data_IF_353214161647
#
_entry.id   IF_353214161647
#
_cell.length_a   1.000
_cell.length_b   1.000
_cell.length_c   1.000
_cell.angle_alpha   90.00
_cell.angle_beta   90.00
_cell.angle_gamma   90.00
#
_symmetry.space_group_name_H-M   'P 1'
#
loop_
_entity.id
_entity.type
_entity.pdbx_description
1 polymer ?
#
# COMPACT_ATOMS: atom_id res chain seq x y z
N UNK A 1 10.07 -6.94 -10.29
CA UNK A 1 8.41 -7.15 -9.84
C UNK A 1 7.57 -7.75 -10.49
N UNK A 2 7.49 -7.38 -12.32
CA UNK A 2 6.28 -8.47 -13.18
C UNK A 2 7.09 -9.97 -12.87
N UNK A 3 8.13 -9.93 -13.34
CA UNK A 3 8.48 -11.56 -13.06
C UNK A 3 7.81 -12.30 -11.94
N UNK A 4 7.79 -11.56 -10.56
CA UNK A 4 7.45 -12.12 -9.41
C UNK A 4 6.17 -12.42 -9.08
N UNK A 5 5.36 -11.26 -9.97
CA UNK A 5 3.51 -11.24 -9.97
C UNK A 5 3.36 -12.68 -10.55
N UNK A 6 4.09 -12.49 -11.78
CA UNK A 6 3.71 -13.99 -13.21
C UNK A 6 4.38 -15.22 -12.70
N UNK A 7 5.18 -15.55 -11.56
CA UNK A 7 5.25 -16.30 -11.04
C UNK A 7 4.17 -17.41 -10.36
N UNK A 8 3.30 -16.71 -9.31
CA UNK A 8 2.41 -17.11 -8.81
C UNK A 8 1.10 -16.22 -8.99
N UNK A 9 0.33 -16.50 -10.11
CA UNK A 9 -0.74 -15.21 -10.85
C UNK A 9 -1.22 -15.36 -9.54
N UNK A 10 -2.25 -14.11 -9.53
CA UNK A 10 -3.05 -13.99 -8.25
C UNK A 10 -4.17 -13.37 -9.05
N UNK A 11 -5.35 -13.15 -8.53
CA UNK A 11 -6.91 -12.46 -9.31
C UNK A 11 -6.43 -11.13 -8.50
N UNK A 12 -6.84 -9.74 -9.11
CA UNK A 12 -6.88 -8.94 -8.53
C UNK A 12 -7.90 -8.01 -9.27
N UNK A 13 -8.84 -7.17 -7.96
CA UNK A 13 -10.21 -6.41 -8.94
C UNK A 13 -9.23 -5.20 -9.23
N UNK A 14 -10.33 -4.47 -9.93
CA UNK A 14 -10.02 -3.55 -10.51
C UNK A 14 -11.86 -2.37 -10.26
N UNK A 15 -12.06 -2.08 -9.77
CA UNK A 15 -13.35 -1.31 -9.38
C UNK A 15 -13.88 -0.15 -10.20
N UNK A 16 -12.73 0.38 -10.65
CA UNK A 16 -13.33 1.57 -11.76
C UNK A 16 -13.12 1.56 -13.09
N UNK A 17 -14.24 0.49 -13.11
CA UNK A 17 -14.10 0.24 -14.79
C UNK A 17 -14.44 0.94 -16.32
N UNK A 18 -15.16 2.25 -15.60
CA UNK A 18 -15.30 3.17 -16.65
C UNK A 18 -13.91 4.25 -16.45
N UNK A 19 -12.69 3.98 -16.36
CA UNK A 19 -12.05 4.91 -16.21
C UNK A 19 -11.33 4.55 -17.21
N UNK A 20 -10.63 5.34 -18.48
CA UNK A 20 -10.27 4.61 -19.96
C UNK A 20 -8.39 4.50 -19.45
N UNK A 21 -7.84 4.83 -18.47
CA UNK A 21 -6.68 4.55 -17.65
C UNK A 21 -6.81 3.21 -17.14
N UNK A 22 -7.87 3.22 -16.82
CA UNK A 22 -8.02 1.99 -15.98
C UNK A 22 -8.01 0.50 -16.74
N UNK A 23 -8.79 0.85 -17.89
CA UNK A 23 -9.39 -0.21 -18.95
C UNK A 23 -7.91 -0.44 -19.88
N UNK A 24 -6.96 0.74 -20.15
CA UNK A 24 -6.15 0.55 -20.90
C UNK A 24 -4.70 0.12 -19.86
N UNK A 25 -4.31 0.16 -18.86
CA UNK A 25 -3.65 -0.54 -17.63
C UNK A 25 -4.08 -2.04 -17.51
N UNK A 26 -5.43 -2.23 -17.33
CA UNK A 26 -5.81 -3.95 -17.83
C UNK A 26 -5.45 -4.82 -18.58
N UNK A 27 -5.72 -4.04 -19.76
CA UNK A 27 -5.19 -4.70 -21.28
C UNK A 27 -3.94 -5.07 -20.98
N UNK A 28 -2.49 -4.09 -20.63
CA UNK A 28 -1.53 -4.26 -20.55
C UNK A 28 -1.02 -5.43 -19.68
N UNK A 29 -1.86 -5.07 -18.28
CA UNK A 29 -1.54 -6.73 -17.59
C UNK A 29 -1.96 -7.77 -17.71
N UNK A 30 -3.12 -7.79 -18.75
CA UNK A 30 -3.59 -9.02 -19.17
C UNK A 30 -2.53 -9.98 -20.18
N UNK A 31 -1.49 -8.50 -20.95
CA UNK A 31 -0.78 -9.60 -21.69
C UNK A 31 0.45 -9.53 -21.88
N UNK A 32 0.98 -8.77 -20.16
CA UNK A 32 2.02 -8.92 -19.64
C UNK A 32 1.96 -10.27 -19.07
N UNK A 33 0.82 -10.68 -18.90
CA UNK A 33 0.26 -11.67 -17.52
C UNK A 33 0.65 -11.71 -16.19
N UNK A 34 0.93 -10.46 -15.76
CA UNK A 34 0.71 -9.90 -14.73
C UNK A 34 0.03 -10.84 -13.36
N UNK A 35 -1.36 -10.37 -13.81
CA UNK A 35 -2.61 -11.12 -12.75
C UNK A 35 -3.76 -11.09 -13.48
N UNK A 36 -4.55 -12.05 -13.08
CA UNK A 36 -6.17 -12.60 -13.71
C UNK A 36 -6.62 -10.67 -13.07
N UNK A 37 -7.33 -10.67 -13.93
CA UNK A 37 -8.69 -9.38 -13.33
C UNK A 37 -9.90 -9.80 -13.37
N UNK A 38 -10.79 -9.27 -12.56
CA UNK A 38 -12.27 -8.87 -11.98
C UNK A 38 -12.16 -7.04 -12.49
N UNK A 39 -12.96 -6.51 -13.63
CA UNK A 39 -13.32 -5.64 -13.37
C UNK A 39 -14.72 -4.93 -13.26
N UNK A 40 -15.18 -3.84 -12.35
CA UNK A 40 -16.41 -3.83 -11.93
C UNK A 40 -17.20 -2.80 -12.82
N UNK A 41 -18.69 -2.82 -13.34
CA UNK A 41 -18.97 -1.36 -13.22
C UNK A 41 -19.76 -2.65 -14.52
N UNK A 42 -20.67 -2.11 -15.79
CA UNK A 42 -21.53 -2.80 -16.64
C UNK A 42 -20.59 -3.31 -17.89
N UNK A 43 -20.97 -4.62 -18.00
CA UNK A 43 -20.27 -4.92 -18.83
C UNK A 43 -20.48 -4.77 -20.48
N UNK A 44 -21.29 -3.97 -20.68
CA UNK A 44 -21.60 -3.66 -21.87
C UNK A 44 -20.89 -2.63 -22.14
N UNK A 45 -20.77 -1.88 -21.80
CA UNK A 45 -20.43 -0.04 -21.36
C UNK A 45 -18.52 -0.07 -21.14
N UNK A 46 -18.38 -1.36 -20.25
CA UNK A 46 -16.62 -1.74 -20.05
C UNK A 46 -16.28 -2.24 -21.67
N UNK A 47 -17.46 -3.23 -22.26
CA UNK A 47 -16.55 -4.04 -23.29
C UNK A 47 -16.39 -2.89 -24.63
N UNK A 48 -17.76 -2.23 -24.84
CA UNK A 48 -17.61 -1.48 -25.95
C UNK A 48 -16.85 -0.20 -25.82
N UNK A 49 -16.34 0.42 -24.44
CA UNK A 49 -15.48 1.24 -24.39
C UNK A 49 -14.12 0.52 -24.28
N UNK A 50 -13.99 -0.47 -24.27
CA UNK A 50 -12.47 -1.11 -23.98
C UNK A 50 -12.59 -1.46 -26.08
N UNK A 51 -13.39 -1.76 -26.74
CA UNK A 51 -13.22 -1.73 -28.14
C UNK A 51 -12.41 -0.45 -29.05
N UNK A 52 -13.57 0.68 -28.49
CA UNK A 52 -13.12 2.01 -29.00
C UNK A 52 -11.97 2.10 -28.12
N UNK A 53 -10.96 1.85 -27.69
CA UNK A 53 -9.75 1.94 -27.04
C UNK A 53 -8.87 1.39 -27.80
N UNK A 54 -9.42 0.31 -28.36
CA UNK A 54 -8.39 -1.10 -28.87
C UNK A 54 -7.75 -1.85 -27.97
N UNK A 55 -8.41 -2.09 -26.83
CA UNK A 55 -8.07 -2.97 -25.57
C UNK A 55 -8.65 -4.13 -25.35
N UNK A 56 -7.65 -5.25 -25.73
CA UNK A 56 -8.20 -6.24 -25.34
C UNK A 56 -8.78 -6.76 -23.68
N UNK A 57 -9.68 -7.33 -23.35
CA UNK A 57 -10.18 -7.04 -22.32
C UNK A 57 -10.80 -8.99 -22.23
N UNK A 58 -10.67 -9.97 -23.20
CA UNK A 58 -11.40 -10.90 -23.16
C UNK A 58 -11.34 -12.24 -21.97
N UNK A 59 -10.11 -11.78 -21.10
CA UNK A 59 -9.07 -12.55 -20.59
C UNK A 59 -9.94 -11.80 -19.39
N UNK A 60 -10.45 -11.08 -19.04
CA UNK A 60 -11.13 -10.54 -17.70
C UNK A 60 -12.54 -10.42 -17.71
N UNK A 61 -12.91 -10.77 -16.53
CA UNK A 61 -13.92 -10.86 -15.95
C UNK A 61 -14.83 -9.74 -15.72
N UNK A 62 -15.74 -9.04 -16.35
CA UNK A 62 -16.62 -8.35 -15.81
C UNK A 62 -17.65 -8.64 -14.80
N UNK A 63 -17.93 -8.10 -13.83
CA UNK A 63 -19.02 -8.00 -12.31
C UNK A 63 -19.73 -6.82 -12.31
N UNK A 64 -21.23 -6.59 -12.80
CA UNK A 64 -21.74 -5.37 -12.43
C UNK A 64 -22.18 -5.68 -10.43
N UNK A 65 -21.84 -4.76 -9.68
CA UNK A 65 -22.74 -4.44 -8.51
C UNK A 65 -23.62 -4.76 -8.10
N UNK A 66 -24.45 -4.02 -9.33
CA UNK A 66 -25.40 -3.58 -9.13
C UNK A 66 -26.77 -5.01 -9.41
N UNK A 67 -25.90 -5.63 -10.30
CA UNK A 67 -27.08 -7.02 -10.85
C UNK A 67 -26.07 -8.30 -10.11
N UNK A 68 -25.16 -8.42 -9.32
CA UNK A 68 -24.58 -9.17 -9.11
C UNK A 68 -25.18 -10.18 -8.37
N UNK A 69 -25.53 -11.82 -8.27
CA UNK A 69 -26.33 -12.66 -7.75
C UNK A 69 -25.32 -12.93 -5.97
N UNK A 70 -23.99 -12.42 -6.03
CA UNK A 70 -23.42 -12.08 -4.95
C UNK A 70 -23.99 -11.30 -3.86
N UNK A 71 -24.93 -9.89 -4.35
CA UNK A 71 -25.00 -9.18 -3.68
C UNK A 71 -25.69 -9.07 -2.32
N UNK A 72 -26.41 -9.87 -2.41
CA UNK A 72 -27.83 -9.91 -1.28
C UNK A 72 -26.67 -10.33 -0.08
N UNK A 73 -25.99 -11.71 -0.83
CA UNK A 73 -25.15 -12.60 0.10
C UNK A 73 -23.73 -11.93 1.49
N UNK A 74 -23.58 -10.65 0.15
CA UNK A 74 -22.68 -9.85 0.69
C UNK A 74 -22.85 -8.55 1.56
N UNK A 75 -24.30 -8.37 1.17
CA UNK A 75 -25.07 -7.17 2.31
C UNK A 75 -24.92 -7.70 3.53
N UNK A 76 -25.44 -8.92 3.30
CA UNK A 76 -26.08 -9.87 4.59
C UNK A 76 -24.19 -10.33 5.68
N UNK A 77 -23.50 -10.11 5.24
CA UNK A 77 -21.89 -10.10 5.87
C UNK A 77 -21.83 -8.95 6.12
N UNK A 78 -21.66 -7.74 5.31
CA UNK A 78 -21.50 -6.57 6.05
C UNK A 78 -22.24 -5.95 7.08
N UNK A 79 -23.91 -6.46 6.92
CA UNK A 79 -24.85 -6.23 8.02
C UNK A 79 -24.36 -6.82 9.73
N UNK A 80 -24.05 -8.43 9.36
CA UNK A 80 -23.44 -8.69 10.82
C UNK A 80 -21.92 -7.98 11.41
N UNK A 81 -21.02 -7.70 10.29
CA UNK A 81 -20.39 -7.26 10.64
C UNK A 81 -19.74 -5.75 11.55
N UNK A 82 -21.09 -4.93 10.64
CA UNK A 82 -21.73 -3.32 11.08
C UNK A 82 -22.99 -3.61 12.17
N UNK A 83 -23.24 -4.67 12.49
CA UNK A 83 -24.49 -4.73 13.41
C UNK A 83 -24.68 -3.54 14.50
N UNK A 84 -23.48 -3.85 15.02
CA UNK A 84 -23.34 -3.07 16.69
C UNK A 84 -22.61 -1.53 16.31
N UNK A 85 -22.64 -1.44 15.04
CA UNK A 85 -22.66 0.39 14.79
C UNK A 85 -23.87 0.66 14.45
N UNK A 86 -25.27 -0.16 14.46
CA UNK A 86 -26.85 0.45 13.72
C UNK A 86 -26.86 -0.22 12.13
N UNK A 87 -25.70 -0.77 11.37
CA UNK A 87 -26.37 -1.38 10.35
C UNK A 87 -27.63 -1.94 10.12
N UNK A 88 -28.63 -1.64 9.17
CA UNK A 88 -29.77 -2.34 9.17
C UNK A 88 -29.54 -3.28 7.36
N UNK A 89 -30.24 -3.98 7.03
CA UNK A 89 -30.28 -4.56 5.47
C UNK A 89 -30.65 -3.93 4.37
N UNK A 90 -31.51 -2.94 4.55
CA UNK A 90 -31.54 -1.91 3.53
C UNK A 90 -30.17 -0.95 3.00
N UNK A 91 -29.67 -0.70 4.29
CA UNK A 91 -28.51 0.09 3.84
C UNK A 91 -27.53 -1.12 3.56
N UNK A 92 -26.88 -1.77 4.42
CA UNK A 92 -25.99 -2.86 3.25
C UNK A 92 -26.26 -3.11 1.99
N UNK A 93 -27.34 -3.20 1.92
CA UNK A 93 -27.88 -3.53 0.13
C UNK A 93 -27.45 -2.45 -0.67
N UNK A 94 -27.71 -1.53 -0.32
CA UNK A 94 -27.80 -0.16 -1.00
C UNK A 94 -25.89 0.33 -0.75
N UNK A 95 -25.23 -0.35 0.18
CA UNK A 95 -23.79 0.24 0.11
C UNK A 95 -23.15 -1.13 -0.63
N UNK A 96 -23.67 -2.26 -0.72
CA UNK A 96 -23.22 -3.19 -2.14
C UNK A 96 -23.36 -3.07 -3.41
N UNK A 97 -23.91 -1.83 -3.98
CA UNK A 97 -24.06 -1.30 -5.26
C UNK A 97 -22.78 -0.67 -5.09
N UNK A 98 -22.15 0.15 -4.51
CA UNK A 98 -21.08 0.74 -4.27
C UNK A 98 -19.96 -0.46 -5.19
N UNK A 99 -19.10 0.15 -5.84
CA UNK A 99 -17.89 -0.68 -6.42
C UNK A 99 -17.04 -0.93 -5.79
N UNK A 100 -16.04 -0.21 -4.98
CA UNK A 100 -14.89 -0.19 -4.08
C UNK A 100 -15.93 -1.39 -2.63
N UNK A 101 -16.97 -1.03 -2.11
CA UNK A 101 -17.30 -1.83 -1.11
C UNK A 101 -17.44 -3.11 -1.53
N UNK A 102 -18.30 -3.43 -2.70
CA UNK A 102 -18.38 -5.06 -3.60
C UNK A 102 -17.10 -5.62 -4.19
N UNK A 103 -16.00 -4.84 -4.25
CA UNK A 103 -14.65 -5.16 -4.67
C UNK A 103 -14.05 -5.47 -3.49
N UNK A 104 -14.12 -4.66 -2.07
CA UNK A 104 -13.26 -4.80 -1.02
C UNK A 104 -14.21 -6.45 -0.64
N UNK A 105 -15.28 -7.10 -0.54
CA UNK A 105 -16.11 -7.84 -0.35
C UNK A 105 -15.64 -9.22 -1.30
N UNK A 106 -15.01 -8.51 -2.27
CA UNK A 106 -14.62 -9.83 -3.16
C UNK A 106 -13.24 -9.99 -2.61
N UNK A 107 -12.30 -9.15 -2.14
CA UNK A 107 -11.40 -9.37 -1.45
C UNK A 107 -11.44 -10.12 -0.02
N UNK A 108 -11.94 -9.76 0.22
CA UNK A 108 -12.79 -10.57 1.60
C UNK A 108 -13.01 -11.88 2.01
N UNK A 109 -13.54 -12.27 1.23
CA UNK A 109 -14.46 -13.97 1.05
C UNK A 109 -13.28 -15.06 -0.03
N UNK A 110 -12.02 -14.24 -0.31
CA UNK A 110 -10.99 -14.94 -1.12
C UNK A 110 -11.54 -14.89 -2.51
N UNK A 111 -12.45 -14.36 -3.25
CA UNK A 111 -12.78 -14.38 -4.45
C UNK A 111 -11.74 -13.53 -5.36
N UNK A 112 -11.22 -12.79 -5.13
CA UNK A 112 -10.03 -12.02 -5.45
C UNK A 112 -8.88 -12.18 -4.45
N UNK A 113 -7.51 -11.89 -4.46
CA UNK A 113 -6.57 -12.19 -3.93
C UNK A 113 -6.50 -10.56 -3.31
N UNK A 114 -6.70 -9.48 -3.99
CA UNK A 114 -6.20 -7.95 -3.58
C UNK A 114 -7.28 -7.24 -4.84
N UNK A 115 -7.15 -5.94 -4.01
CA UNK A 115 -8.11 -4.50 -4.97
C UNK A 115 -7.04 -3.48 -5.09
N UNK A 116 -6.89 -3.23 -6.54
CA UNK A 116 -6.51 -1.59 -6.85
C UNK A 116 -7.52 -0.57 -7.43
N UNK A 117 -7.73 0.71 -6.42
CA UNK A 117 -8.76 1.55 -6.69
C UNK A 117 -8.07 3.42 -6.47
N UNK A 118 -8.92 3.95 -7.03
CA UNK A 118 -8.52 5.07 -6.74
C UNK A 118 -8.23 6.09 -7.77
N UNK A 119 -8.22 5.58 -8.87
CA UNK A 119 -8.08 6.63 -10.27
C UNK A 119 -9.22 7.44 -10.57
N UNK A 120 -10.23 6.80 -9.91
CA UNK A 120 -11.65 8.06 -10.00
C UNK A 120 -12.16 8.70 -8.42
N UNK A 121 -11.97 7.72 -7.62
CA UNK A 121 -12.43 7.41 -6.26
C UNK A 121 -11.55 8.58 -5.38
N UNK A 122 -11.75 9.08 -4.41
CA UNK A 122 -11.09 9.35 -3.47
C UNK A 122 -10.18 7.67 -2.57
N UNK A 123 -9.01 8.60 -1.69
CA UNK A 123 -8.36 7.85 -0.81
C UNK A 123 -9.21 7.41 0.26
N UNK A 124 -10.26 8.64 0.91
CA UNK A 124 -10.89 7.71 1.95
C UNK A 124 -11.95 6.91 1.10
N UNK A 125 -12.84 7.23 0.64
CA UNK A 125 -13.53 6.16 -0.36
C UNK A 125 -12.87 4.40 -0.84
N UNK A 126 -11.51 4.44 -1.21
CA UNK A 126 -11.18 3.11 -1.39
C UNK A 126 -10.50 2.27 0.19
N UNK A 127 -10.23 3.56 0.57
CA UNK A 127 -9.46 3.04 2.36
C UNK A 127 -10.44 2.96 3.02
N UNK A 128 -11.56 3.35 3.29
CA UNK A 128 -12.52 2.99 4.29
C UNK A 128 -13.34 1.62 4.35
N UNK A 129 -14.02 0.96 3.36
CA UNK A 129 -14.42 -0.36 3.07
C UNK A 129 -13.33 -1.28 3.59
N UNK A 130 -12.07 -0.92 3.25
CA UNK A 130 -11.03 -1.70 3.62
C UNK A 130 -10.57 -2.07 5.11
N UNK A 131 -10.82 -0.46 5.96
CA UNK A 131 -10.98 -0.77 7.10
C UNK A 131 -11.98 -1.29 8.32
N UNK A 132 -13.17 -1.19 7.23
CA UNK A 132 -13.92 -1.81 7.99
C UNK A 132 -14.56 -3.54 8.08
N UNK A 133 -13.95 -3.73 6.61
CA UNK A 133 -13.91 -5.26 5.85
C UNK A 133 -13.13 -5.88 6.45
N UNK A 134 -11.73 -5.64 6.03
CA UNK A 134 -10.24 -6.85 5.54
C UNK A 134 -9.59 -6.42 7.13
N UNK A 135 -9.90 -5.01 7.79
CA UNK A 135 -9.16 -4.68 9.01
C UNK A 135 -8.01 -5.02 9.19
N UNK A 136 -6.91 -5.09 10.04
CA UNK A 136 -5.49 -4.64 10.57
C UNK A 136 -5.24 -6.61 10.77
N UNK A 137 -3.91 -6.85 10.29
CA UNK A 137 -3.51 -7.94 10.78
C UNK A 137 -3.65 -7.80 12.65
N UNK A 138 -3.53 -8.98 13.30
CA UNK A 138 -4.05 -9.32 14.53
C UNK A 138 -2.69 -8.39 15.42
N UNK A 139 -1.13 -8.17 15.45
CA UNK A 139 0.02 -7.70 15.70
C UNK A 139 -0.05 -5.95 15.23
N UNK A 140 -0.72 -5.61 14.20
CA UNK A 140 -0.87 -4.50 14.24
C UNK A 140 -1.62 -2.93 14.16
N UNK A 141 -2.19 -2.32 14.94
CA UNK A 141 -2.50 -1.20 15.77
C UNK A 141 -2.91 -0.37 14.36
N UNK A 142 -2.34 0.04 13.51
CA UNK A 142 -2.27 0.86 12.60
C UNK A 142 -2.34 0.44 11.24
N UNK A 143 -2.71 0.86 10.06
CA UNK A 143 -2.56 0.90 8.03
C UNK A 143 -1.98 1.87 8.37
N UNK A 144 -0.38 1.61 7.38
CA UNK A 144 0.47 2.56 6.73
C UNK A 144 0.26 2.41 5.48
N UNK A 145 1.33 3.17 4.86
CA UNK A 145 1.79 3.34 3.85
C UNK A 145 3.37 3.23 3.51
N UNK A 146 4.00 2.50 2.61
CA UNK A 146 5.11 2.53 1.92
C UNK A 146 5.54 2.99 0.56
N UNK A 147 6.57 3.74 0.36
CA UNK A 147 6.87 4.07 -0.62
C UNK A 147 8.03 3.40 -1.38
N UNK A 148 7.85 2.58 -2.50
CA UNK A 148 9.44 2.08 -3.20
C UNK A 148 9.99 3.26 -4.08
N UNK A 149 10.97 4.04 -3.40
CA UNK A 149 12.25 4.94 -4.44
C UNK A 149 12.81 4.60 -5.26
N UNK A 150 12.28 4.10 -6.10
CA UNK A 150 13.17 3.55 -7.18
C UNK A 150 14.48 4.89 -7.34
N UNK A 151 15.42 4.51 -7.39
CA UNK A 151 16.61 5.96 -7.81
C UNK A 151 17.41 4.69 -8.75
N UNK A 152 18.95 5.35 -9.33
CA UNK A 152 19.63 5.00 -10.54
C UNK A 152 20.20 3.99 -10.24
N UNK A 153 20.30 3.29 -8.63
CA UNK A 153 21.44 2.45 -8.28
C UNK A 153 20.66 1.69 -7.38
N UNK A 154 19.92 1.99 -6.62
CA UNK A 154 19.30 1.56 -5.83
C UNK A 154 17.70 1.44 -5.01
N UNK A 155 16.92 0.45 -4.51
CA UNK A 155 15.64 1.29 -4.08
C UNK A 155 15.55 1.20 -2.97
N UNK A 156 15.26 2.12 -2.19
CA UNK A 156 14.73 2.21 -0.43
C UNK A 156 13.06 2.88 -0.50
N UNK A 157 12.62 1.91 0.66
CA UNK A 157 11.87 1.93 1.10
C UNK A 157 10.84 3.25 1.80
N UNK A 158 10.37 4.04 1.81
CA UNK A 158 9.92 4.97 2.45
C UNK A 158 8.75 4.73 3.33
N UNK A 159 8.60 4.85 4.80
CA UNK A 159 7.21 4.98 5.45
C UNK A 159 7.14 5.73 6.95
N UNK A 160 5.98 6.35 6.91
CA UNK A 160 4.78 6.19 6.21
C UNK A 160 4.74 7.45 5.32
N UNK A 161 4.15 7.67 4.38
CA UNK A 161 4.16 9.26 3.73
C UNK A 161 2.84 9.36 2.97
N UNK A 162 1.92 8.36 3.35
CA UNK A 162 0.47 9.04 3.28
C UNK A 162 -0.96 8.98 3.83
N UNK A 163 -0.62 7.71 5.22
CA UNK A 163 -1.75 7.72 5.95
C UNK A 163 -1.44 7.97 7.37
N UNK A 164 -0.53 8.11 8.35
CA UNK A 164 -0.49 8.83 9.46
C UNK A 164 -0.21 9.94 9.83
N UNK A 165 -0.88 10.96 9.71
CA UNK A 165 -0.57 12.27 9.76
C UNK A 165 0.59 12.52 11.67
N UNK A 166 0.59 12.13 12.42
CA UNK A 166 1.03 12.06 13.81
C UNK A 166 1.14 10.92 14.71
N UNK A 167 2.02 9.57 13.96
CA UNK A 167 1.94 8.50 14.88
C UNK A 167 2.54 8.61 15.91
N UNK A 168 1.80 7.98 17.04
CA UNK A 168 2.66 7.32 18.34
C UNK A 168 3.99 6.71 18.59
N UNK A 169 4.48 6.59 19.60
CA UNK A 169 5.63 5.73 19.38
C UNK A 169 5.32 4.58 19.10
N UNK A 170 4.33 3.69 19.73
CA UNK A 170 3.71 3.04 19.01
C UNK A 170 3.58 2.55 17.70
N UNK A 171 2.67 3.15 17.06
CA UNK A 171 1.89 3.06 15.82
C UNK A 171 3.39 3.55 15.13
N UNK A 172 4.73 3.98 14.83
CA UNK A 172 5.61 4.21 14.41
C UNK A 172 6.83 3.13 14.60
N UNK A 173 6.58 1.98 15.61
CA UNK A 173 7.14 0.69 15.53
C UNK A 173 6.42 -0.04 14.89
N UNK A 174 5.29 0.23 14.44
CA UNK A 174 3.98 -0.71 13.84
C UNK A 174 4.38 -0.09 12.41
N UNK A 175 4.78 0.94 12.09
CA UNK A 175 5.13 1.57 10.50
C UNK A 175 6.39 0.85 10.21
N UNK A 176 7.37 0.84 11.03
CA UNK A 176 8.58 0.23 10.85
C UNK A 176 8.71 -1.14 10.61
N UNK A 177 8.30 -2.18 11.86
CA UNK A 177 7.90 -3.37 11.22
C UNK A 177 7.35 -3.88 9.85
N UNK A 178 6.35 -2.96 9.32
CA UNK A 178 4.95 -3.82 8.74
C UNK A 178 6.13 -2.86 7.21
N UNK A 179 6.96 -1.87 7.30
CA UNK A 179 7.27 -1.38 6.20
C UNK A 179 8.79 -2.36 5.82
N UNK A 180 9.51 -2.73 6.70
CA UNK A 180 10.69 -3.67 6.69
C UNK A 180 10.14 -5.06 6.30
N UNK A 181 8.48 -5.59 6.57
CA UNK A 181 8.24 -6.73 5.98
C UNK A 181 7.98 -6.67 4.29
N UNK A 182 7.32 -5.37 3.75
CA UNK A 182 6.87 -5.03 3.19
C UNK A 182 7.81 -5.22 2.18
N UNK A 183 9.40 -4.46 2.50
CA UNK A 183 10.64 -4.23 1.73
C UNK A 183 10.97 -5.56 1.52
N UNK A 184 11.14 -6.53 2.65
CA UNK A 184 11.39 -8.01 1.80
C UNK A 184 10.34 -8.47 0.93
N UNK A 185 9.27 -8.76 1.44
CA UNK A 185 8.25 -9.16 0.16
C UNK A 185 8.70 -8.52 -1.37
N UNK A 186 9.32 -7.50 -1.65
CA UNK A 186 10.00 -6.88 -2.57
C UNK A 186 11.34 -6.99 -3.03
N UNK A 187 11.70 -7.69 -2.29
CA UNK A 187 13.59 -8.75 -2.23
C UNK A 187 14.17 -7.04 -1.79
N UNK A 188 14.17 -6.35 -0.73
CA UNK A 188 15.03 -5.46 0.11
C UNK A 188 15.57 -6.12 0.87
N UNK A 189 16.68 -5.93 0.88
CA UNK A 189 17.26 -6.82 2.54
C UNK A 189 17.05 -5.39 3.42
N UNK A 190 15.93 -5.78 4.35
CA UNK A 190 15.62 -4.86 5.31
C UNK A 190 16.33 -4.30 6.33
N UNK A 191 16.72 -2.57 6.20
CA UNK A 191 17.71 -1.96 7.42
C UNK A 191 17.20 -0.79 7.47
N UNK A 192 16.29 -0.55 9.10
CA UNK A 192 15.55 0.51 9.27
C UNK A 192 16.55 1.50 9.93
N UNK A 193 16.34 2.38 9.12
CA UNK A 193 16.49 3.88 9.89
C UNK A 193 15.07 4.58 10.39
N UNK A 194 15.06 5.19 11.35
CA UNK A 194 14.20 5.46 12.00
C UNK A 194 14.58 6.95 12.33
N UNK A 195 13.80 7.67 11.70
CA UNK A 195 14.55 9.12 11.05
C UNK A 195 14.29 9.95 11.86
N UNK A 196 14.76 11.46 12.32
CA UNK A 196 14.52 12.34 13.30
C UNK A 196 16.03 13.59 12.45
N UNK A 197 15.32 14.76 13.02
CA UNK A 197 17.13 15.49 12.81
C UNK A 197 17.81 15.74 13.65
N UNK A 198 17.99 14.40 14.48
CA UNK A 198 19.10 14.15 15.41
C UNK A 198 19.13 12.85 15.11
N UNK A 199 20.59 12.53 15.30
CA UNK A 199 21.84 11.45 15.15
C UNK A 199 21.92 10.82 16.82
N UNK A 200 21.52 10.10 16.88
CA UNK A 200 21.86 9.39 18.35
C UNK A 200 21.59 10.98 19.65
N UNK A 201 22.62 11.11 20.15
CA UNK A 201 22.02 12.05 21.37
C UNK A 201 22.44 13.59 20.60
N UNK A 202 22.86 13.40 19.88
CA UNK A 202 22.98 14.97 18.88
C UNK A 202 22.19 15.72 18.97
N UNK A 203 20.53 15.70 19.57
CA UNK A 203 19.34 16.32 19.38
C UNK A 203 18.57 16.09 20.72
N UNK A 204 17.56 17.29 21.09
CA UNK A 204 16.51 16.76 22.30
C UNK A 204 15.22 17.32 21.52
N UNK A 205 14.39 16.56 22.75
CA UNK A 205 13.06 17.30 22.34
C UNK A 205 11.89 16.10 21.77
N UNK A 206 10.51 16.57 21.82
CA UNK A 206 9.07 15.52 22.03
C UNK A 206 9.78 14.27 20.61
N UNK A 207 9.83 15.05 19.21
CA UNK A 207 9.79 14.41 18.38
C UNK A 207 11.11 13.55 18.60
N UNK A 208 12.17 13.45 18.75
CA UNK A 208 13.53 12.93 18.83
C UNK A 208 13.28 11.76 20.25
N UNK A 209 12.49 12.32 21.23
CA UNK A 209 12.09 11.29 22.34
C UNK A 209 11.18 10.27 21.86
N UNK A 210 10.01 10.64 20.97
CA UNK A 210 8.97 9.47 20.12
C UNK A 210 9.93 8.57 19.53
N UNK A 211 10.99 8.99 18.50
CA UNK A 211 11.60 8.13 17.52
C UNK A 211 12.31 7.26 18.35
N UNK A 212 13.30 7.81 19.15
CA UNK A 212 13.79 6.73 20.63
C UNK A 212 12.75 5.82 20.84
N UNK A 213 11.82 5.99 21.65
CA UNK A 213 10.93 5.31 22.26
C UNK A 213 10.41 4.04 21.30
N UNK A 214 10.02 4.56 20.06
CA UNK A 214 9.81 3.70 18.74
C UNK A 214 10.40 2.61 18.62
N UNK A 215 11.47 3.22 18.61
CA UNK A 215 12.96 2.47 18.14
C UNK A 215 13.24 1.30 19.27
N UNK A 216 13.18 1.48 20.10
CA UNK A 216 12.90 0.01 21.54
C UNK A 216 12.18 -0.58 21.64
N UNK A 217 11.15 0.15 20.88
CA UNK A 217 9.79 -0.71 20.75
C UNK A 217 10.15 -1.95 19.36
N UNK A 218 10.83 -1.24 18.53
CA UNK A 218 10.29 -2.01 17.38
C UNK A 218 11.97 -3.15 17.69
N UNK A 219 12.88 -3.18 18.58
CA UNK A 219 13.86 -3.86 18.96
C UNK A 219 13.42 -5.01 19.87
N UNK A 220 11.99 -4.75 21.19
CA UNK A 220 11.42 -5.13 21.52
C UNK A 220 10.78 -6.17 20.75
N UNK A 221 9.85 -5.96 19.80
CA UNK A 221 9.45 -6.92 18.94
C UNK A 221 9.55 -7.67 17.99
N UNK A 222 10.64 -7.09 17.38
CA UNK A 222 11.28 -7.85 16.23
C UNK A 222 12.83 -7.67 16.56
N UNK A 223 13.56 -8.78 17.36
CA UNK A 223 14.90 -9.07 18.10
C UNK A 223 15.63 -8.95 16.92
N UNK A 224 15.41 -9.71 15.38
CA UNK A 224 16.17 -9.98 14.49
C UNK A 224 16.07 -8.86 13.60
N UNK A 225 15.19 -7.79 13.66
CA UNK A 225 14.84 -6.39 12.34
C UNK A 225 16.40 -5.86 12.80
N UNK A 226 16.87 -5.41 11.68
CA UNK A 226 18.48 -4.52 12.10
C UNK A 226 17.91 -3.32 11.89
N UNK A 227 17.26 -2.08 13.54
CA UNK A 227 17.04 -0.97 13.32
C UNK A 227 17.90 -0.04 14.20
N UNK A 228 17.94 0.78 13.38
CA UNK A 228 18.68 2.19 14.47
C UNK A 228 17.75 3.56 14.06
N UNK A 229 18.11 3.93 14.94
CA UNK A 229 17.82 5.76 15.33
C UNK A 229 17.12 5.79 17.22
N UNK A 230 16.98 7.16 16.90
CA UNK A 230 16.98 8.53 16.01
C UNK A 230 18.53 8.35 15.09
N UNK A 231 17.93 8.98 13.83
CA UNK A 231 19.25 9.14 12.83
C UNK A 231 18.62 10.27 11.85
N UNK A 232 19.33 10.95 11.13
CA UNK A 232 19.37 11.72 10.28
C UNK A 232 19.37 11.08 9.10
N UNK A 233 18.85 11.77 8.23
CA UNK A 233 18.33 11.05 6.72
C UNK A 233 20.06 11.21 6.24
N UNK A 234 20.76 12.05 6.20
CA UNK A 234 22.23 12.01 5.38
C UNK A 234 22.93 10.89 6.22
N UNK A 235 23.10 10.58 7.57
CA UNK A 235 23.61 10.06 8.03
C UNK A 235 23.11 8.21 8.15
N UNK A 236 21.92 8.00 7.80
CA UNK A 236 20.94 6.78 7.00
C UNK A 236 21.66 5.90 6.00
N UNK A 237 21.86 7.18 5.15
CA UNK A 237 21.98 6.67 3.84
C UNK A 237 23.69 6.85 3.04
N UNK A 238 24.46 7.61 3.64
CA UNK A 238 25.95 7.75 3.40
C UNK A 238 26.42 7.51 4.59
N UNK A 239 27.91 6.58 4.17
CA UNK A 239 28.75 5.59 4.38
C UNK A 239 29.80 6.65 5.14
N UNK A 240 30.20 7.70 4.95
CA UNK A 240 30.95 8.56 5.37
C UNK A 240 30.20 9.49 6.09
N UNK A 241 29.08 9.92 6.28
CA UNK A 241 28.47 10.20 7.12
C UNK A 241 28.14 9.60 8.46
N UNK A 242 27.81 8.23 8.47
CA UNK A 242 27.89 7.26 8.94
C UNK A 242 28.79 7.03 9.44
N UNK A 243 29.83 6.77 9.44
CA UNK A 243 31.42 6.42 9.62
C UNK A 243 31.35 7.84 10.92
N UNK A 244 31.06 9.10 10.51
CA UNK A 244 31.87 9.70 11.79
C UNK A 244 30.43 10.58 12.76
N UNK A 245 29.51 10.02 12.30
CA UNK A 245 28.08 10.05 13.08
C UNK A 245 27.56 9.17 14.42
N UNK A 246 27.96 7.54 13.65
CA UNK A 246 27.61 6.61 14.15
C UNK A 246 28.25 5.29 13.98
N UNK A 247 29.45 5.39 14.48
CA UNK A 247 30.44 4.75 13.81
C UNK A 247 30.02 3.26 14.54
N UNK A 248 29.62 1.75 13.76
CA UNK A 248 29.32 0.63 14.22
C UNK A 248 27.95 0.38 13.86
N UNK A 249 27.08 1.21 13.82
CA UNK A 249 25.62 1.03 13.79
C UNK A 249 25.73 -0.29 12.07
N UNK A 250 24.97 -1.11 12.53
CA UNK A 250 24.42 -1.80 11.69
C UNK A 250 23.60 -1.64 10.47
N UNK A 251 23.11 -0.26 10.43
CA UNK A 251 22.13 0.63 9.47
C UNK A 251 22.50 1.86 8.93
N UNK A 252 23.17 2.72 9.73
CA UNK A 252 23.36 3.68 9.43
C UNK A 252 24.48 3.86 8.03
N UNK A 253 24.38 4.88 7.21
CA UNK A 253 25.12 4.67 5.58
C UNK A 253 24.70 3.81 4.41
N UNK A 254 23.72 2.56 5.46
CA UNK A 254 23.43 1.29 4.45
C UNK A 254 21.47 1.28 4.69
N UNK A 255 21.00 1.95 5.00
CA UNK A 255 19.75 2.10 5.44
C UNK A 255 19.21 1.74 4.18
N UNK A 256 17.89 0.86 4.15
CA UNK A 256 16.93 0.46 2.71
C UNK A 256 15.59 0.96 3.02
N UNK A 257 15.34 0.96 4.27
CA UNK A 257 14.13 1.06 4.56
C UNK A 257 14.07 2.40 5.98
N UNK A 258 13.44 3.50 5.22
CA UNK A 258 13.46 4.66 5.86
C UNK A 258 12.05 5.18 6.69
N UNK A 259 12.01 5.16 7.88
CA UNK A 259 10.71 5.76 8.44
C UNK A 259 10.71 7.12 9.21
N UNK A 260 9.73 7.66 8.65
CA UNK A 260 9.80 9.50 8.90
C UNK A 260 9.01 9.82 10.20
N UNK A 261 9.40 10.14 11.13
CA UNK A 261 8.03 10.59 12.16
C UNK A 261 6.92 11.09 12.45
N UNK A 262 6.54 12.15 11.22
CA UNK A 262 5.66 12.37 10.81
C UNK A 262 4.59 12.43 8.98
N UNK A 263 4.07 12.33 9.09
CA UNK A 263 3.35 12.49 7.69
C UNK A 263 3.71 13.58 6.91
N UNK A 264 4.15 14.95 7.71
CA UNK A 264 4.30 16.54 6.93
C UNK A 264 6.10 15.82 6.12
N UNK A 265 6.70 15.39 6.94
CA UNK A 265 7.92 14.69 6.82
C UNK A 265 8.30 14.11 5.62
N UNK A 266 7.78 13.08 5.83
CA UNK A 266 7.56 11.69 5.00
C UNK A 266 6.93 12.25 3.86
N UNK A 267 5.57 12.79 3.45
CA UNK A 267 5.35 12.91 2.53
C UNK A 267 6.06 14.51 1.43
N UNK A 268 6.40 15.30 2.10
CA UNK A 268 6.90 16.42 1.51
C UNK A 268 8.51 15.77 0.73
N UNK A 269 9.16 14.54 1.97
CA UNK A 269 10.62 14.11 1.64
C UNK A 269 10.44 13.07 -0.09
N UNK A 270 9.30 12.31 0.05
CA UNK A 270 9.90 11.72 -0.86
C UNK A 270 9.24 12.12 -2.19
N UNK A 271 8.21 13.18 -2.07
CA UNK A 271 8.35 14.43 -3.58
C UNK A 271 9.09 14.62 -3.79
N UNK A 272 9.74 15.45 -2.74
CA UNK A 272 11.12 16.35 -3.10
C UNK A 272 12.47 15.65 -3.48
N UNK A 273 12.34 14.27 -3.27
CA UNK A 273 13.73 12.98 -3.42
C UNK A 273 12.62 12.74 -5.58
N UNK A 274 11.30 12.32 -5.37
CA UNK A 274 10.63 11.73 -6.67
C UNK A 274 11.43 13.19 -7.46
N UNK A 275 11.15 14.47 -7.34
CA UNK A 275 10.80 15.59 -8.14
C UNK A 275 13.16 16.40 -8.45
N UNK A 276 13.64 16.37 -7.40
CA UNK A 276 14.62 16.81 -7.45
C UNK A 276 15.92 15.91 -8.06
N UNK A 277 15.67 14.16 -7.95
CA UNK A 277 16.72 13.26 -7.91
C UNK A 277 16.07 12.86 -9.10
N UNK A 278 14.73 12.52 -9.73
CA UNK A 278 14.27 11.60 -11.20
C UNK A 278 13.91 10.44 -10.38
N UNK A 279 13.95 10.04 -9.41
CA UNK A 279 13.61 8.43 -8.93
C UNK A 279 12.07 9.08 -9.21
N UNK A 280 12.08 7.21 -9.26
CA UNK A 280 10.54 6.62 -10.05
C UNK A 280 9.85 6.24 -8.28
N UNK A 281 8.83 7.21 -8.11
CA UNK A 281 8.06 6.58 -6.37
C UNK A 281 6.81 5.84 -7.27
N UNK A 282 6.88 4.76 -6.49
CA UNK A 282 5.85 3.32 -6.60
C UNK A 282 5.40 3.43 -5.42
N UNK A 283 4.23 3.72 -5.18
CA UNK A 283 2.94 3.44 -4.44
C UNK A 283 2.22 4.66 -3.96
N UNK A 284 1.27 4.93 -3.12
CA UNK A 284 1.26 4.63 -2.07
C UNK A 284 0.93 2.92 -1.80
N UNK A 285 1.92 2.06 -1.19
CA UNK A 285 1.48 0.87 -1.04
C UNK A 285 0.67 0.60 0.52
N UNK A 286 -0.82 0.56 0.63
CA UNK A 286 -1.09 -0.02 2.00
C UNK A 286 -0.89 -1.24 2.60
N UNK A 287 -0.11 -0.86 3.76
CA UNK A 287 0.39 -1.85 4.70
C UNK A 287 -0.14 -2.67 6.36
N UNK A 288 0.14 -3.40 6.41
CA UNK A 288 -0.93 -3.77 7.89
C UNK A 288 -2.18 -4.48 7.79
N UNK A 289 -2.92 -4.15 6.82
CA UNK A 289 -4.09 -4.87 6.53
C UNK A 289 -3.97 -6.57 6.40
N UNK A 290 -5.25 -7.25 6.56
CA UNK A 290 -5.09 -8.85 6.53
C UNK A 290 -5.36 -8.72 5.10
N UNK A 291 -5.73 -7.97 3.98
CA UNK A 291 -5.60 -8.32 2.50
C UNK A 291 -5.35 -7.34 2.21
N UNK A 292 -4.82 -7.66 0.76
CA UNK A 292 -4.09 -6.15 0.18
C UNK A 292 -5.04 -5.31 -0.98
N UNK A 293 -5.28 -4.55 -0.35
CA UNK A 293 -5.94 -3.39 -0.96
C UNK A 293 -5.13 -2.02 -1.35
N UNK A 294 -4.96 -1.65 -2.32
CA UNK A 294 -3.79 -0.40 -2.60
C UNK A 294 -4.64 0.86 -3.01
N UNK A 295 -4.34 2.23 -2.83
CA UNK A 295 -5.24 3.08 -3.21
C UNK A 295 -3.94 3.68 -4.59
N UNK A 296 -4.38 4.37 -4.88
CA UNK A 296 -4.03 5.14 -6.69
C UNK A 296 -3.81 6.52 -6.35
N UNK A 297 -3.00 7.34 -6.62
CA UNK A 297 -3.71 8.81 -7.12
C UNK A 297 -4.67 9.21 -7.96
N UNK A 298 -5.19 9.56 -8.24
CA UNK A 298 -6.69 10.19 -9.42
C UNK A 298 -5.24 10.70 -10.37
N UNK A 299 -4.09 11.60 -9.97
CA UNK A 299 -3.56 11.61 -11.00
C UNK A 299 -2.37 10.57 -11.87
N UNK A 300 -2.72 9.27 -11.62
CA UNK A 300 -2.13 7.97 -11.56
C UNK A 300 -1.83 7.96 -13.39
N UNK A 301 -0.55 7.47 -13.08
CA UNK A 301 -0.83 7.17 -15.36
C UNK A 301 -0.66 5.30 -15.53
N UNK A 302 -1.31 5.43 -16.54
CA UNK A 302 -1.60 4.43 -16.92
C UNK A 302 -0.20 2.92 -16.40
N UNK A 303 0.84 3.44 -16.32
CA UNK A 303 1.93 2.58 -15.54
C UNK A 303 2.09 2.31 -14.57
N UNK A 304 1.66 3.53 -13.43
CA UNK A 304 1.32 3.66 -12.07
C UNK A 304 0.21 2.55 -11.56
N UNK A 305 -0.76 2.26 -12.79
CA UNK A 305 -1.64 1.51 -12.43
C UNK A 305 -1.59 -0.17 -12.68
N UNK A 306 -0.67 -0.08 -13.70
CA UNK A 306 0.13 -1.47 -14.22
C UNK A 306 0.81 -1.88 -12.83
N UNK A 307 1.62 -1.06 -12.54
CA UNK A 307 2.88 -0.98 -11.02
C UNK A 307 2.39 -1.38 -10.22
N UNK A 308 0.81 -1.00 -10.06
CA UNK A 308 -0.22 -1.10 -8.23
C UNK A 308 -0.15 -2.28 -8.43
N UNK A 309 -0.82 -2.83 -9.88
CA UNK A 309 -1.39 -4.36 -9.90
C UNK A 309 -0.31 -5.20 -9.37
N UNK A 310 0.79 -5.20 -10.12
CA UNK A 310 1.80 -5.77 -9.62
C UNK A 310 2.22 -5.68 -8.70
N UNK A 311 1.98 -4.89 -7.91
CA UNK A 311 2.27 -4.98 -5.74
C UNK A 311 1.53 -5.71 -5.34
N UNK A 312 -0.02 -5.19 -6.10
CA UNK A 312 -1.03 -6.05 -5.17
C UNK A 312 -1.18 -7.70 -5.29
N UNK A 313 -0.39 -8.09 -6.53
CA UNK A 313 -0.64 -9.23 -7.29
C UNK A 313 0.84 -10.08 -5.75
N UNK A 314 1.84 -9.30 -5.47
CA UNK A 314 3.34 -9.70 -4.76
C UNK A 314 2.57 -9.67 -3.43
N UNK A 315 1.97 -8.73 -2.72
CA UNK A 315 1.56 -8.62 -1.56
C UNK A 315 0.72 -10.23 -1.35
N UNK A 316 -0.63 -10.36 -2.05
CA UNK A 316 -1.53 -11.68 -2.60
C UNK A 316 -0.90 -12.73 -2.33
N UNK A 317 0.62 -13.30 -2.92
CA UNK A 317 0.97 -13.82 -2.76
C UNK A 317 1.64 -14.82 -1.31
N UNK A 318 1.81 -14.02 -0.13
CA UNK A 318 2.05 -14.72 1.35
C UNK A 318 0.68 -14.88 1.75
N UNK A 319 -0.56 -15.02 1.29
CA UNK A 319 -1.47 -14.72 2.39
C UNK A 319 -2.49 -16.37 2.18
#
# INVERSE_FOLDING_TARGET
MVERARADRKRIVLPEGEDDRVLRAAGRVLRRGIADLVILGDESDIRSRAAELSVDLTAAVVLNPANSDMRDEFAAQYLEMRRAKGMTIERAQEIMADVSYFGTMLVHNGIVGGMVSGATHTTAHTVRPAFEIIRTQPDVSTVSSVFLMCLSDRVLAYGDCAIVPDPTADQLADIAISSARTAAKFGIDPRVAMLSYSTGDSGTGAGVDKVRAATDLVRRRDPNLLVDGPIQYDAAVDPTVAGAKMPGSPVAGRATVLIFPDLNTGNNTYKAVQRSAGAIAIGPVLQGLNKPVNDLSRGALIEDIVNTVAITAIQAQGN
#
